data_IF_229502526493
#
_entry.id   IF_229502526493
#
_cell.length_a   1.000
_cell.length_b   1.000
_cell.length_c   1.000
_cell.angle_alpha   90.00
_cell.angle_beta   90.00
_cell.angle_gamma   90.00
#
_symmetry.space_group_name_H-M   'P 1'
#
loop_
_entity.id
_entity.type
_entity.pdbx_description
1 polymer ?
#
# COMPACT_ATOMS: atom_id res chain seq x y z
N UNK A 1 -17.46 28.38 8.32
CA UNK A 1 -16.67 28.21 7.26
C UNK A 1 -16.78 26.53 7.13
N UNK A 2 -17.21 26.46 5.75
CA UNK A 2 -16.14 24.99 5.76
C UNK A 2 -15.65 24.63 5.17
N UNK A 3 -14.21 24.02 6.03
CA UNK A 3 -13.27 23.64 5.47
C UNK A 3 -12.98 22.99 3.96
N UNK A 4 -12.36 24.12 2.97
CA UNK A 4 -12.30 23.78 1.76
C UNK A 4 -11.38 21.94 1.75
N UNK A 5 -12.18 21.27 1.48
CA UNK A 5 -11.69 19.88 1.11
C UNK A 5 -10.42 20.33 -0.07
N UNK A 6 -9.02 19.61 0.51
CA UNK A 6 -7.78 19.98 -0.39
C UNK A 6 -8.07 19.18 -1.41
N UNK A 7 -9.03 19.33 -2.62
CA UNK A 7 -9.39 18.56 -3.89
C UNK A 7 -8.06 18.30 -4.80
N UNK A 8 -7.94 16.97 -4.22
CA UNK A 8 -6.85 16.82 -5.52
C UNK A 8 -6.87 16.66 -6.78
N UNK A 9 -6.32 18.22 -7.03
CA UNK A 9 -5.90 18.43 -8.25
C UNK A 9 -4.58 18.68 -8.75
N UNK A 10 -4.43 19.20 -10.00
CA UNK A 10 -2.99 19.48 -10.79
C UNK A 10 -3.09 21.10 -10.78
N UNK A 11 -2.06 21.48 -9.64
CA UNK A 11 -2.09 23.15 -9.42
C UNK A 11 -1.03 23.92 -10.62
N UNK A 12 -0.85 22.86 -11.85
CA UNK A 12 -0.32 23.19 -13.38
C UNK A 12 -1.01 22.41 -14.50
N UNK A 13 -0.95 23.03 -15.66
CA UNK A 13 -1.77 22.71 -16.68
C UNK A 13 -0.39 21.31 -17.69
N UNK A 14 0.67 21.37 -16.96
CA UNK A 14 1.80 20.92 -17.71
C UNK A 14 2.35 19.44 -16.84
N UNK A 15 1.47 18.87 -15.64
CA UNK A 15 1.53 18.58 -14.83
C UNK A 15 1.90 17.01 -16.09
N UNK A 16 0.17 16.78 -17.05
CA UNK A 16 0.32 15.30 -17.65
C UNK A 16 1.84 15.56 -18.97
N UNK A 17 2.30 16.43 -19.33
CA UNK A 17 3.66 16.43 -20.03
C UNK A 17 4.84 15.51 -19.10
N UNK A 18 4.73 16.94 -17.81
CA UNK A 18 5.71 16.22 -16.68
C UNK A 18 5.99 14.71 -16.17
N UNK A 19 4.65 14.35 -16.10
CA UNK A 19 3.88 12.68 -15.72
C UNK A 19 4.74 12.02 -16.87
N UNK A 20 4.52 12.29 -18.17
CA UNK A 20 4.80 11.56 -19.33
C UNK A 20 6.35 11.26 -19.14
N UNK A 21 6.78 12.41 -18.82
CA UNK A 21 8.51 12.36 -19.00
C UNK A 21 8.74 11.95 -17.66
N UNK A 22 8.56 11.53 -16.87
CA UNK A 22 8.99 10.38 -15.97
C UNK A 22 8.93 11.27 -14.44
N UNK A 23 8.51 12.91 -14.36
CA UNK A 23 8.52 13.28 -13.10
C UNK A 23 8.06 13.30 -11.97
N UNK A 24 7.39 12.31 -11.91
CA UNK A 24 6.72 11.60 -10.74
C UNK A 24 7.56 10.80 -9.94
N UNK A 25 8.03 10.36 -10.42
CA UNK A 25 9.65 9.69 -9.88
C UNK A 25 10.71 10.21 -10.09
N UNK A 26 11.32 11.14 -10.40
CA UNK A 26 12.51 11.79 -10.51
C UNK A 26 12.15 13.16 -10.11
N UNK A 27 10.85 13.91 -9.43
CA UNK A 27 10.85 14.92 -9.10
C UNK A 27 9.40 14.66 -8.54
N UNK A 28 9.41 13.37 -7.65
CA UNK A 28 8.34 12.66 -6.82
C UNK A 28 7.95 14.24 -6.04
N UNK A 29 8.92 14.87 -5.03
CA UNK A 29 8.25 15.80 -3.92
C UNK A 29 7.56 16.76 -4.63
N UNK A 30 8.55 18.01 -6.08
CA UNK A 30 7.84 18.41 -6.32
C UNK A 30 6.16 17.85 -7.38
N UNK A 31 5.97 17.06 -7.87
CA UNK A 31 5.11 16.50 -8.73
C UNK A 31 4.09 16.04 -7.74
N UNK A 32 4.30 15.58 -6.81
CA UNK A 32 3.46 15.30 -5.38
C UNK A 32 2.67 16.65 -4.32
N UNK A 33 3.39 17.76 -4.87
CA UNK A 33 2.67 18.60 -4.14
C UNK A 33 1.36 19.46 -5.09
N UNK A 34 2.61 19.75 -6.35
CA UNK A 34 1.73 20.23 -7.71
C UNK A 34 1.33 19.40 -8.50
N UNK A 35 1.20 18.51 -8.67
CA UNK A 35 1.16 17.37 -9.87
C UNK A 35 -0.50 16.36 -8.82
N UNK A 36 -0.64 16.52 -8.29
CA UNK A 36 -1.07 15.25 -7.45
C UNK A 36 -2.00 14.32 -8.09
N UNK A 37 -2.67 14.67 -9.02
CA UNK A 37 -3.90 14.11 -10.17
C UNK A 37 -3.09 13.18 -10.80
N UNK A 38 -2.42 13.96 -11.47
CA UNK A 38 -1.44 13.55 -12.84
C UNK A 38 -0.61 11.94 -12.22
N UNK A 39 0.12 12.42 -10.83
CA UNK A 39 0.85 11.61 -10.40
C UNK A 39 0.25 10.59 -9.26
N UNK A 40 -1.34 10.19 -9.16
CA UNK A 40 -1.90 9.72 -8.68
C UNK A 40 -1.37 9.73 -7.08
N UNK A 41 -1.33 10.82 -6.61
CA UNK A 41 -0.76 11.15 -5.33
C UNK A 41 -2.09 12.17 -4.87
N UNK A 42 -2.84 11.47 -4.94
CA UNK A 42 -4.47 11.39 -4.52
C UNK A 42 -4.90 11.37 -3.21
N UNK A 43 -3.70 11.48 -2.20
CA UNK A 43 -4.31 11.23 -1.08
C UNK A 43 -5.30 12.01 -0.17
N UNK A 44 -6.27 12.40 -0.69
CA UNK A 44 -7.46 13.31 -0.18
C UNK A 44 -6.70 12.63 1.65
N UNK A 45 -6.43 13.08 2.25
CA UNK A 45 -6.00 12.51 3.44
C UNK A 45 -6.38 13.20 4.90
N UNK A 46 -8.00 13.09 4.45
CA UNK A 46 -9.24 13.93 5.14
C UNK A 46 -10.33 12.62 5.49
N UNK A 47 -11.15 12.39 6.67
CA UNK A 47 -11.98 11.84 6.54
C UNK A 47 -13.17 12.37 5.99
N UNK A 48 -13.74 12.38 5.27
CA UNK A 48 -15.17 12.91 4.58
C UNK A 48 -16.60 12.85 4.52
N UNK A 49 -16.29 12.23 5.93
CA UNK A 49 -17.57 11.96 7.15
C UNK A 49 -17.52 11.70 8.48
N UNK A 50 -18.87 12.35 9.40
CA UNK A 50 -18.46 12.61 10.21
C UNK A 50 -18.32 11.81 11.56
N UNK A 51 -18.92 10.51 10.60
CA UNK A 51 -18.74 9.24 11.48
C UNK A 51 -17.59 8.24 11.47
N UNK A 52 -16.85 8.51 10.85
CA UNK A 52 -15.52 8.04 10.87
C UNK A 52 -14.97 7.53 12.69
N UNK A 53 -15.19 8.43 13.18
CA UNK A 53 -14.43 8.21 14.73
C UNK A 53 -15.17 6.67 15.39
N UNK A 54 -16.54 6.62 14.95
CA UNK A 54 -17.48 5.98 15.78
C UNK A 54 -17.11 4.32 14.64
N UNK A 55 -16.99 4.76 13.59
CA UNK A 55 -17.12 3.34 12.70
C UNK A 55 -15.84 2.83 12.67
N UNK A 56 -15.14 3.43 12.73
CA UNK A 56 -13.21 3.19 13.54
C UNK A 56 -13.09 2.29 15.11
N UNK A 57 -14.21 2.74 15.82
CA UNK A 57 -14.51 2.04 17.26
C UNK A 57 -14.80 0.81 17.05
N UNK A 58 -15.79 0.79 16.08
CA UNK A 58 -16.68 -0.39 15.71
C UNK A 58 -15.94 -1.42 14.59
N UNK A 59 -14.24 -1.01 14.42
CA UNK A 59 -13.59 -1.81 13.28
C UNK A 59 -13.47 -1.87 12.22
N UNK A 60 -14.82 -0.66 11.73
CA UNK A 60 -15.17 -0.37 10.25
C UNK A 60 -13.76 -0.64 9.07
N UNK A 61 -12.69 0.01 9.67
CA UNK A 61 -11.46 -0.01 9.40
C UNK A 61 -10.57 -1.77 8.54
N UNK A 62 -11.28 -2.54 8.94
CA UNK A 62 -11.19 -4.09 8.87
C UNK A 62 -12.20 -4.83 8.48
N UNK A 63 -13.52 -4.63 8.87
CA UNK A 63 -14.48 -5.07 8.37
C UNK A 63 -15.30 -4.51 7.65
N UNK A 64 -15.40 -3.27 6.74
CA UNK A 64 -15.59 -2.32 5.46
C UNK A 64 -14.68 -2.12 5.13
N UNK A 65 -13.65 -1.96 4.91
CA UNK A 65 -11.95 -1.39 4.76
C UNK A 65 -12.71 -0.65 3.38
N UNK A 66 -13.07 -1.31 1.91
CA UNK A 66 -13.20 -0.49 0.56
C UNK A 66 -14.58 0.87 1.15
N UNK A 67 -15.09 0.79 1.91
CA UNK A 67 -15.86 1.87 2.57
C UNK A 67 -15.04 2.87 3.13
N UNK A 68 -14.77 2.53 4.35
CA UNK A 68 -13.86 3.19 5.60
C UNK A 68 -12.19 3.75 4.58
N UNK A 69 -11.78 3.35 3.75
CA UNK A 69 -10.93 3.61 2.50
C UNK A 69 -11.05 5.09 2.01
N UNK A 70 -12.09 4.48 1.54
CA UNK A 70 -13.22 5.57 0.47
C UNK A 70 -13.04 7.04 0.99
N UNK A 71 -13.94 6.69 2.47
CA UNK A 71 -14.73 7.78 3.31
C UNK A 71 -13.97 8.43 4.42
N UNK A 72 -12.95 7.48 5.42
CA UNK A 72 -12.71 7.71 6.40
C UNK A 72 -10.84 6.98 6.31
N UNK A 73 -10.23 7.81 5.09
CA UNK A 73 -8.75 7.11 4.91
C UNK A 73 -7.85 7.82 6.07
N UNK A 74 -8.13 8.80 6.71
CA UNK A 74 -7.43 9.27 7.73
C UNK A 74 -7.52 8.68 9.26
N UNK A 75 -9.16 8.66 9.43
CA UNK A 75 -9.25 7.46 10.81
C UNK A 75 -8.43 6.42 10.74
N UNK A 76 -8.67 5.57 9.39
CA UNK A 76 -8.07 4.30 9.37
C UNK A 76 -6.57 4.00 9.15
N UNK A 77 -5.68 5.21 9.60
CA UNK A 77 -4.17 5.17 8.94
C UNK A 77 -4.10 5.33 7.97
N UNK A 78 -4.71 5.55 6.89
CA UNK A 78 -4.22 5.24 5.81
C UNK A 78 -3.49 6.44 4.79
N UNK A 79 -3.89 7.61 5.32
CA UNK A 79 -3.10 8.65 5.27
C UNK A 79 -1.40 8.98 5.35
N UNK A 80 -0.76 8.86 4.08
CA UNK A 80 0.54 7.94 3.47
C UNK A 80 0.73 7.44 2.74
N UNK A 81 -0.78 6.60 1.98
CA UNK A 81 -0.17 6.44 0.90
C UNK A 81 0.13 5.00 1.22
N UNK A 82 -0.85 3.63 1.21
CA UNK A 82 -0.21 1.98 1.31
C UNK A 82 -0.45 2.42 -0.53
N UNK A 83 0.68 1.96 -0.89
CA UNK A 83 1.13 1.97 -2.20
C UNK A 83 -0.23 1.17 -3.29
N UNK A 84 -0.27 1.29 -4.34
CA UNK A 84 -1.59 1.00 -4.89
C UNK A 84 -0.98 -0.46 -5.12
N UNK A 85 -0.14 -1.21 -5.03
CA UNK A 85 0.27 -2.12 -4.59
C UNK A 85 0.15 -3.54 -3.12
N UNK A 86 -0.17 -2.70 -2.45
CA UNK A 86 -0.38 -2.93 -1.08
C UNK A 86 -1.10 -4.24 -0.74
N UNK A 87 -0.10 -5.28 -1.08
CA UNK A 87 -0.44 -6.60 -0.65
C UNK A 87 -1.59 -6.77 0.86
N UNK A 88 -2.86 -6.56 0.83
CA UNK A 88 -3.63 -7.18 2.26
C UNK A 88 -5.16 -7.51 1.70
N UNK A 89 -5.94 -7.61 2.43
CA UNK A 89 -7.01 -8.27 2.53
C UNK A 89 -7.78 -6.88 2.73
N UNK A 90 -8.92 -6.72 2.05
CA UNK A 90 -10.03 -5.82 2.36
C UNK A 90 -11.15 -6.43 3.27
N UNK A 91 -11.27 -7.44 3.58
CA UNK A 91 -12.30 -8.03 4.01
C UNK A 91 -11.80 -9.31 5.33
N UNK A 92 -12.48 -9.55 6.68
CA UNK A 92 -11.65 -9.91 7.66
C UNK A 92 -12.32 -11.57 7.32
N UNK A 93 -13.05 -11.34 6.50
CA UNK A 93 -13.54 -13.05 6.31
C UNK A 93 -12.36 -13.60 5.04
N UNK A 94 -11.50 -13.47 4.68
CA UNK A 94 -10.75 -13.27 3.37
C UNK A 94 -9.62 -14.37 3.65
N UNK A 95 -9.40 -14.57 5.01
CA UNK A 95 -8.70 -16.01 5.36
C UNK A 95 -10.05 -17.06 5.21
N UNK A 96 -11.26 -17.15 5.90
CA UNK A 96 -12.32 -18.49 5.77
C UNK A 96 -12.47 -18.83 4.60
N UNK A 97 -12.65 -18.00 3.89
CA UNK A 97 -12.98 -18.17 2.42
C UNK A 97 -11.64 -18.85 1.40
N UNK A 98 -10.61 -18.22 1.51
CA UNK A 98 -9.02 -18.88 0.88
C UNK A 98 -9.80 -20.18 1.86
N UNK A 99 -9.45 -20.88 2.96
CA UNK A 99 -9.56 -21.61 3.54
C UNK A 99 -11.10 -22.79 2.80
N UNK A 100 -12.32 -22.41 2.57
CA UNK A 100 -12.76 -22.51 1.79
C UNK A 100 -12.88 -23.09 0.69
N UNK A 101 -11.42 -22.48 -0.49
CA UNK A 101 -11.40 -22.88 -1.73
C UNK A 101 -11.85 -21.84 -2.83
N UNK A 102 -11.79 -20.51 -2.01
CA UNK A 102 -12.47 -19.36 -2.78
C UNK A 102 -11.62 -18.71 -4.22
N UNK A 103 -10.50 -19.05 -3.71
CA UNK A 103 -9.09 -18.77 -4.17
C UNK A 103 -9.51 -18.81 -6.11
N UNK A 104 -9.99 -20.25 -5.40
CA UNK A 104 -10.09 -21.52 -7.14
C UNK A 104 -11.10 -21.26 -7.04
N UNK A 105 -12.08 -21.20 -6.93
CA UNK A 105 -13.73 -21.21 -7.80
C UNK A 105 -14.85 -19.65 -7.74
N UNK A 106 -13.77 -18.82 -7.55
CA UNK A 106 -14.29 -17.28 -7.27
C UNK A 106 -12.79 -16.14 -7.49
N UNK A 107 -12.02 -16.73 -7.96
CA UNK A 107 -10.80 -16.02 -7.94
C UNK A 107 -10.74 -14.87 -8.33
N UNK A 108 -11.60 -14.18 -9.16
CA UNK A 108 -11.38 -13.01 -9.47
C UNK A 108 -11.85 -11.93 -8.76
N UNK A 109 -12.59 -12.47 -7.62
CA UNK A 109 -13.28 -11.57 -6.58
C UNK A 109 -11.94 -11.50 -5.76
N UNK A 110 -11.59 -12.86 -5.83
CA UNK A 110 -10.25 -13.27 -4.23
C UNK A 110 -9.21 -12.42 -4.66
N UNK A 111 -8.62 -12.02 -6.08
CA UNK A 111 -7.69 -11.17 -6.11
C UNK A 111 -7.63 -9.58 -6.28
N UNK A 112 -8.99 -9.46 -6.17
CA UNK A 112 -8.94 -7.94 -5.89
C UNK A 112 -9.80 -7.53 -4.90
N UNK A 113 -10.12 -8.19 -3.87
CA UNK A 113 -10.54 -8.07 -2.19
C UNK A 113 -9.64 -9.34 -1.62
N UNK A 114 -8.80 -10.21 -1.31
CA UNK A 114 -8.37 -11.35 -0.60
C UNK A 114 -6.49 -11.48 -1.12
N UNK A 115 -5.90 -10.52 -1.99
CA UNK A 115 -4.45 -10.82 -2.16
C UNK A 115 -3.47 -11.76 -1.23
N UNK A 116 -3.52 -11.38 0.28
CA UNK A 116 -2.89 -11.91 1.10
C UNK A 116 -3.25 -13.19 1.59
N UNK A 117 -4.50 -13.72 1.67
CA UNK A 117 -5.18 -14.62 2.03
C UNK A 117 -5.19 -15.76 0.78
N UNK A 118 -5.19 -15.19 -0.12
CA UNK A 118 -4.71 -15.91 -1.43
C UNK A 118 -3.51 -16.36 -2.25
N UNK A 119 -2.34 -15.60 -0.97
CA UNK A 119 -1.25 -15.78 -1.27
C UNK A 119 -0.66 -15.14 -3.26
N UNK A 120 -1.38 -14.05 -3.73
CA UNK A 120 -0.74 -13.59 -4.87
C UNK A 120 -0.07 -12.20 -4.32
N UNK A 121 0.54 -12.17 -3.33
CA UNK A 121 1.14 -11.04 -2.78
C UNK A 121 2.92 -11.52 -3.17
N UNK A 122 4.16 -10.92 -3.81
CA UNK A 122 4.93 -10.84 -4.20
C UNK A 122 5.74 -10.80 -2.76
N UNK A 123 6.45 -11.59 -2.08
CA UNK A 123 7.28 -11.58 -1.15
C UNK A 123 8.52 -10.87 -1.10
N UNK A 124 8.69 -10.17 -1.06
CA UNK A 124 9.53 -8.70 -0.36
C UNK A 124 9.28 -7.31 -0.68
N UNK A 125 7.81 -6.66 -0.99
CA UNK A 125 7.89 -5.51 -1.09
C UNK A 125 6.64 -4.73 -0.21
N UNK A 126 6.73 -4.64 1.07
CA UNK A 126 5.91 -4.06 1.54
C UNK A 126 7.13 -3.67 3.16
N UNK A 127 6.87 -2.48 3.58
CA UNK A 127 7.73 -1.78 4.92
C UNK A 127 9.15 -1.56 5.19
N UNK A 128 9.45 -0.68 5.14
CA UNK A 128 10.69 -0.27 5.93
C UNK A 128 10.17 -0.77 7.08
N UNK A 129 10.75 -1.86 7.80
CA UNK A 129 11.15 -2.33 9.56
C UNK A 129 12.67 -2.37 9.65
N UNK A 130 13.50 -1.62 10.10
CA UNK A 130 14.68 -1.71 10.39
C UNK A 130 14.42 -2.69 11.68
N UNK A 131 15.16 -4.14 11.23
CA UNK A 131 14.84 -5.15 12.07
C UNK A 131 17.00 -5.11 11.97
N UNK A 132 17.64 -4.83 12.65
CA UNK A 132 18.97 -5.55 12.87
C UNK A 132 19.11 -6.52 12.75
N UNK A 133 19.63 -7.81 11.40
CA UNK A 133 20.08 -9.32 11.57
C UNK A 133 21.20 -8.50 10.61
N UNK A 134 22.37 -9.19 11.33
CA UNK A 134 23.91 -8.78 10.29
C UNK A 134 23.25 -10.26 9.48
N UNK A 135 23.91 -9.97 8.03
CA UNK A 135 23.64 -11.26 7.35
C UNK A 135 24.77 -11.98 7.98
N UNK A 136 24.13 -13.60 7.66
CA UNK A 136 24.87 -14.77 8.12
C UNK A 136 26.42 -14.97 7.46
N UNK A 137 27.75 -15.19 8.09
CA UNK A 137 28.89 -15.05 7.26
C UNK A 137 28.58 -16.38 6.48
N UNK A 138 28.89 -15.90 5.40
CA UNK A 138 29.13 -17.06 3.97
C UNK A 138 30.61 -17.96 4.75
N UNK A 139 30.50 -19.45 4.57
CA UNK A 139 31.38 -20.28 4.36
C UNK A 139 32.55 -20.06 3.70
N UNK A 140 33.61 -19.51 4.31
CA UNK A 140 34.60 -19.39 4.21
C UNK A 140 35.50 -20.69 3.48
N UNK A 141 36.05 -21.09 2.09
CA UNK A 141 36.47 -22.48 1.49
C UNK A 141 38.28 -21.40 2.28
N UNK A 142 38.64 -22.13 2.86
CA UNK A 142 40.16 -22.25 3.24
C UNK A 142 40.21 -23.54 2.48
N UNK A 143 41.18 -23.78 1.28
CA UNK A 143 42.48 -24.99 1.26
C UNK A 143 43.01 -24.72 0.81
N UNK A 144 44.10 -23.91 1.87
CA UNK A 144 45.75 -24.39 1.50
C UNK A 144 46.31 -25.14 3.04
N UNK A 145 46.50 -26.22 2.79
CA UNK A 145 47.58 -26.96 3.35
C UNK A 145 47.66 -28.26 3.20
N UNK A 146 48.02 -28.88 1.96
CA UNK A 146 48.62 -30.21 1.78
C UNK A 146 50.35 -29.76 1.84
N UNK A 147 50.78 -29.79 2.74
CA UNK A 147 52.33 -29.82 2.65
C UNK A 147 52.19 -31.27 4.12
N UNK A 148 52.24 -32.48 4.33
CA UNK A 148 53.35 -33.06 4.79
C UNK A 148 52.82 -34.42 4.31
N UNK A 149 53.65 -34.41 2.67
CA UNK A 149 54.69 -35.70 2.22
C UNK A 149 55.74 -35.75 1.33
#
# INVERSE_FOLDING_TARGET
AVVAAAVCDDANTNCEAWAASGQCTTNAVYMHDRCRRTCGNCTICSDLLDGCAEWQADRQCVRNFRFMHKHCPKTCGLCGGRPLNSCHDEDIKCEAWAKQGECAGNGDFMRDNCKRSCSLCAPGTSDGQARGQQPLPAPQRQQQQQQQQ
#
